data_IF_654811477339
#
_entry.id   IF_654811477339
#
_cell.length_a   1.000
_cell.length_b   1.000
_cell.length_c   1.000
_cell.angle_alpha   90.00
_cell.angle_beta   90.00
_cell.angle_gamma   90.00
#
_symmetry.space_group_name_H-M   'P 1'
#
loop_
_entity.id
_entity.type
_entity.pdbx_description
1 polymer ?
#
# COMPACT_ATOMS: atom_id res chain seq x y z
N UNK A 1 40.50 -23.29 -36.92
CA UNK A 1 39.33 -22.42 -36.73
C UNK A 1 37.87 -22.35 -36.71
N UNK A 2 37.87 -23.31 -36.50
CA UNK A 2 36.41 -23.80 -36.06
C UNK A 2 35.89 -24.21 -35.04
N UNK A 3 36.62 -24.34 -33.48
CA UNK A 3 36.44 -24.59 -32.10
C UNK A 3 36.30 -22.95 -31.45
N UNK A 4 37.11 -21.88 -32.37
CA UNK A 4 37.07 -20.62 -31.77
C UNK A 4 35.15 -19.69 -31.71
N UNK A 5 34.76 -20.19 -33.09
CA UNK A 5 33.55 -20.24 -33.05
C UNK A 5 32.31 -20.36 -32.40
N UNK A 6 32.80 -21.86 -31.68
CA UNK A 6 31.80 -22.46 -30.98
C UNK A 6 31.79 -21.64 -29.61
N UNK A 7 32.80 -21.53 -28.93
CA UNK A 7 33.14 -20.95 -28.06
C UNK A 7 32.48 -19.45 -27.88
N UNK A 8 32.69 -18.54 -28.65
CA UNK A 8 31.78 -17.03 -28.79
C UNK A 8 30.14 -17.17 -28.73
N UNK A 9 29.81 -18.37 -29.65
CA UNK A 9 28.07 -19.05 -29.34
C UNK A 9 27.92 -19.20 -28.41
N UNK A 10 28.74 -20.12 -27.70
CA UNK A 10 28.11 -20.50 -25.96
C UNK A 10 28.28 -18.69 -25.04
N UNK A 11 29.08 -18.08 -25.20
CA UNK A 11 29.36 -17.22 -24.35
C UNK A 11 27.87 -16.06 -24.40
N UNK A 12 27.82 -16.15 -26.19
CA UNK A 12 26.59 -15.09 -26.49
C UNK A 12 24.97 -15.42 -25.69
N UNK A 13 24.86 -17.02 -25.46
CA UNK A 13 24.19 -17.73 -25.00
C UNK A 13 23.56 -17.50 -23.69
N UNK A 14 24.87 -17.62 -22.83
CA UNK A 14 24.68 -16.87 -21.20
C UNK A 14 24.35 -15.68 -20.80
N UNK A 15 24.36 -15.12 -21.94
CA UNK A 15 23.92 -13.40 -21.49
C UNK A 15 22.70 -13.11 -22.41
N UNK A 16 21.44 -13.83 -22.91
CA UNK A 16 20.46 -13.66 -22.88
C UNK A 16 19.59 -14.68 -21.51
N UNK A 17 20.15 -15.30 -20.91
CA UNK A 17 19.63 -15.91 -19.55
C UNK A 17 19.61 -15.23 -18.40
N UNK A 18 19.89 -14.06 -18.58
CA UNK A 18 20.23 -13.17 -17.63
C UNK A 18 19.16 -11.84 -17.31
N UNK A 19 18.54 -11.94 -18.30
CA UNK A 19 17.16 -11.10 -18.50
C UNK A 19 16.30 -11.70 -17.96
N UNK A 20 16.30 -12.73 -17.37
CA UNK A 20 14.82 -13.09 -16.76
C UNK A 20 14.54 -12.62 -14.52
N UNK A 21 15.87 -11.90 -14.25
CA UNK A 21 15.76 -11.20 -12.91
C UNK A 21 14.58 -9.98 -12.98
N UNK A 22 14.12 -9.47 -13.92
CA UNK A 22 12.83 -8.47 -13.87
C UNK A 22 11.67 -8.90 -13.56
N UNK A 23 11.12 -10.19 -13.13
CA UNK A 23 10.56 -10.61 -12.11
C UNK A 23 10.55 -9.73 -11.11
N UNK A 24 10.39 -8.53 -10.62
CA UNK A 24 10.59 -7.65 -9.59
C UNK A 24 9.12 -7.98 -8.88
N UNK A 25 10.04 -8.54 -7.78
CA UNK A 25 8.84 -9.43 -6.32
C UNK A 25 9.04 -7.80 -6.21
N UNK A 26 7.37 -7.38 -6.18
CA UNK A 26 6.57 -6.41 -5.93
C UNK A 26 6.85 -6.84 -4.25
N UNK A 27 7.67 -6.37 -3.67
CA UNK A 27 7.24 -6.49 -1.95
C UNK A 27 6.38 -6.72 -1.62
N UNK A 28 5.71 -7.79 -1.16
CA UNK A 28 3.93 -7.82 -0.89
C UNK A 28 3.58 -6.69 -0.15
N UNK A 29 4.67 -6.66 0.98
CA UNK A 29 4.78 -5.69 1.95
C UNK A 29 4.50 -4.18 1.18
N UNK A 30 5.30 -3.68 0.70
CA UNK A 30 5.12 -2.63 -0.32
C UNK A 30 3.78 -2.18 -1.07
N UNK A 31 2.87 -2.84 -1.16
CA UNK A 31 1.91 -2.87 -2.47
C UNK A 31 0.97 -2.16 -1.87
N UNK A 32 0.70 -1.92 -0.74
CA UNK A 32 -0.26 -0.93 0.29
C UNK A 32 0.41 0.18 -0.11
N UNK A 33 1.65 1.09 -0.73
CA UNK A 33 1.76 2.29 -0.92
C UNK A 33 1.10 2.43 -1.99
N UNK A 34 0.76 4.19 -1.84
CA UNK A 34 -0.41 4.98 -2.36
C UNK A 34 -1.14 6.00 -1.83
N UNK A 35 -2.08 5.79 -2.86
CA UNK A 35 -2.90 7.23 -3.08
C UNK A 35 -4.76 6.20 -2.82
N UNK A 36 -5.71 6.73 -1.89
CA UNK A 36 -6.81 5.83 -2.19
C UNK A 36 -7.76 7.05 -1.49
N UNK A 37 -8.81 6.81 -2.57
CA UNK A 37 -10.03 7.65 -2.25
C UNK A 37 -11.06 7.04 -0.87
N UNK A 38 -11.98 7.45 -0.40
CA UNK A 38 -13.26 6.76 0.36
C UNK A 38 -14.29 6.69 -0.68
N UNK A 39 -14.66 5.58 0.38
CA UNK A 39 -16.08 5.25 -1.30
C UNK A 39 -16.97 6.26 -1.13
N UNK A 40 -16.96 7.44 -0.26
CA UNK A 40 -17.56 8.48 -0.14
C UNK A 40 -17.54 9.73 -1.31
N UNK A 41 -16.09 9.60 -1.55
CA UNK A 41 -15.14 10.93 -2.08
C UNK A 41 -14.81 11.94 -2.01
N UNK A 42 -15.31 11.81 -0.02
CA UNK A 42 -15.26 13.11 0.97
C UNK A 42 -13.70 13.25 1.28
N UNK A 43 -12.75 11.57 0.72
CA UNK A 43 -11.42 11.83 1.45
C UNK A 43 -10.26 10.98 0.67
N UNK A 44 -8.98 11.78 0.67
CA UNK A 44 -7.94 10.75 -0.06
C UNK A 44 -6.76 10.34 1.34
N UNK A 45 -6.55 9.43 1.68
CA UNK A 45 -5.16 8.99 2.10
C UNK A 45 -3.85 8.32 1.03
N UNK A 46 -2.90 9.36 1.98
CA UNK A 46 -1.46 8.60 1.08
C UNK A 46 -1.15 7.58 2.61
N UNK A 47 -0.82 6.77 1.75
CA UNK A 47 -0.31 5.64 2.59
C UNK A 47 1.58 5.50 2.09
N UNK A 48 2.47 5.87 2.76
CA UNK A 48 3.62 6.03 2.74
C UNK A 48 4.55 5.27 3.75
N UNK A 49 5.68 4.72 3.90
CA UNK A 49 6.70 3.65 4.80
C UNK A 49 7.48 4.69 5.68
N UNK A 50 7.10 4.01 6.92
CA UNK A 50 8.13 5.20 7.73
C UNK A 50 8.94 3.93 8.79
N UNK A 51 10.26 3.96 8.71
CA UNK A 51 11.19 3.14 8.84
C UNK A 51 10.13 1.65 7.97
N UNK A 52 10.30 0.65 9.40
CA UNK A 52 9.85 -0.90 9.04
C UNK A 52 8.09 -0.52 9.45
N UNK A 53 7.53 0.39 9.12
CA UNK A 53 6.02 0.08 9.18
C UNK A 53 5.37 1.49 7.97
N UNK A 54 4.04 0.87 7.99
CA UNK A 54 3.14 1.79 7.40
C UNK A 54 2.17 2.62 7.91
N UNK A 55 2.08 4.19 7.35
CA UNK A 55 1.46 5.38 7.96
C UNK A 55 0.63 6.34 7.16
N UNK A 56 -0.41 6.07 7.51
CA UNK A 56 -1.44 6.78 6.41
C UNK A 56 -1.95 7.95 6.64
N UNK A 57 -1.64 9.33 5.73
CA UNK A 57 -2.15 10.82 6.44
C UNK A 57 -3.22 10.74 5.29
N UNK A 58 -3.98 12.16 5.69
CA UNK A 58 -5.07 12.85 4.83
C UNK A 58 -4.27 13.56 3.92
N UNK A 59 -4.49 13.33 2.46
CA UNK A 59 -4.35 14.35 1.26
C UNK A 59 -5.28 15.10 0.64
N UNK A 60 -6.04 14.60 0.60
CA UNK A 60 -7.65 15.36 0.72
C UNK A 60 -9.17 15.22 1.58
N UNK A 61 -9.44 16.59 2.03
CA UNK A 61 -10.79 16.04 2.63
C UNK A 61 -11.84 16.95 2.31
N UNK A 62 -12.82 16.84 1.85
CA UNK A 62 -14.27 17.91 1.63
C UNK A 62 -14.67 18.92 2.82
N UNK A 63 -14.34 17.90 4.14
CA UNK A 63 -15.23 18.29 5.81
C UNK A 63 -14.93 19.70 5.59
N UNK A 64 -15.31 20.63 5.66
CA UNK A 64 -15.25 22.04 6.46
C UNK A 64 -14.96 22.16 7.49
N UNK A 65 -15.72 21.39 8.46
CA UNK A 65 -16.00 21.38 9.95
C UNK A 65 -15.04 20.56 10.70
N UNK A 66 -14.65 19.68 10.28
CA UNK A 66 -13.81 18.31 10.73
C UNK A 66 -12.67 18.37 11.74
N UNK A 67 -12.67 17.87 13.30
CA UNK A 67 -10.94 17.81 13.27
C UNK A 67 -10.35 17.45 13.43
N UNK A 68 -10.39 16.82 11.42
CA UNK A 68 -9.43 16.33 10.94
C UNK A 68 -9.09 17.37 9.46
N UNK A 69 -7.38 17.53 9.48
CA UNK A 69 -7.44 18.66 8.35
C UNK A 69 -6.23 17.81 7.58
N UNK A 70 -6.09 18.26 6.09
CA UNK A 70 -4.68 17.81 5.47
C UNK A 70 -3.22 17.67 6.43
N UNK A 71 -3.25 16.67 6.05
CA UNK A 71 -1.63 16.47 6.93
C UNK A 71 -1.97 15.26 8.21
N UNK A 72 -3.00 15.21 8.62
CA UNK A 72 -3.88 14.69 9.59
C UNK A 72 -3.16 13.29 9.57
N UNK A 73 -2.59 12.53 10.04
CA UNK A 73 -1.98 10.96 10.21
C UNK A 73 -3.29 10.37 11.20
N UNK A 74 -3.70 9.13 9.95
CA UNK A 74 -4.87 8.40 10.19
C UNK A 74 -4.99 7.04 10.57
N UNK A 75 -3.75 6.60 9.70
CA UNK A 75 -3.32 5.40 10.03
C UNK A 75 -2.07 5.01 10.47
N UNK A 76 -1.80 4.18 11.56
CA UNK A 76 -0.61 4.47 12.51
C UNK A 76 -0.02 3.34 12.85
N UNK A 77 1.09 2.65 12.29
CA UNK A 77 2.06 1.88 12.57
C UNK A 77 1.51 0.22 12.37
N UNK A 78 1.28 0.48 11.15
CA UNK A 78 0.68 -1.09 10.27
C UNK A 78 2.40 -1.75 10.15
N UNK A 79 1.88 -2.49 10.43
CA UNK A 79 2.99 -3.62 10.13
C UNK A 79 2.33 -5.19 9.41
N UNK A 80 3.17 -5.55 8.01
CA UNK A 80 2.90 -6.44 7.68
C UNK A 80 3.16 -7.81 7.87
N UNK A 81 1.84 -8.49 8.35
CA UNK A 81 2.27 -9.87 8.45
C UNK A 81 1.22 -11.18 7.86
N UNK A 82 1.54 -12.19 6.96
CA UNK A 82 0.40 -13.12 6.46
C UNK A 82 0.07 -12.63 5.45
N UNK A 83 -0.29 -11.49 4.53
CA UNK A 83 -0.92 -10.57 3.61
C UNK A 83 -1.99 -9.62 3.73
N UNK A 84 -1.68 -9.97 5.34
CA UNK A 84 -2.07 -8.26 5.96
C UNK A 84 -1.67 -7.20 6.59
N UNK A 85 -2.03 -6.21 6.41
CA UNK A 85 -1.15 -4.89 7.52
C UNK A 85 -2.38 -5.18 8.44
N UNK A 86 -1.60 -4.57 9.61
CA UNK A 86 -2.19 -4.68 11.06
C UNK A 86 -1.54 -3.56 12.21
N UNK A 87 -2.48 -2.70 12.51
CA UNK A 87 -2.43 -1.38 12.88
C UNK A 87 -3.31 -0.76 14.09
N UNK A 88 -3.31 1.00 13.96
CA UNK A 88 -4.30 1.72 14.56
C UNK A 88 -4.65 2.64 13.14
N UNK A 89 -6.40 2.80 13.63
CA UNK A 89 -6.44 4.14 12.68
C UNK A 89 -6.76 5.03 13.82
N UNK A 90 -6.67 5.91 13.60
CA UNK A 90 -7.28 7.41 14.40
C UNK A 90 -8.37 8.07 13.63
N UNK A 91 -8.93 8.36 15.01
CA UNK A 91 -10.59 8.64 14.91
C UNK A 91 -10.32 10.16 14.97
N UNK A 92 -9.68 10.97 14.58
CA UNK A 92 -9.87 12.74 14.78
C UNK A 92 -11.46 13.10 15.55
N UNK A 93 -12.74 12.90 15.17
CA UNK A 93 -13.94 13.21 15.64
C UNK A 93 -14.13 12.84 16.70
N UNK A 94 -13.89 11.90 17.43
CA UNK A 94 -13.72 11.11 18.91
C UNK A 94 -12.89 11.14 19.55
N UNK A 95 -11.33 11.35 18.87
CA UNK A 95 -9.90 11.80 19.36
C UNK A 95 -9.70 10.60 20.04
N UNK A 96 -9.75 9.08 19.11
CA UNK A 96 -9.31 8.05 19.96
C UNK A 96 -9.10 6.92 18.65
N UNK A 97 -8.13 6.10 18.77
CA UNK A 97 -7.50 5.22 18.06
C UNK A 97 -8.25 3.75 18.81
N UNK A 98 -8.25 2.76 17.09
CA UNK A 98 -8.85 1.50 17.12
C UNK A 98 -7.88 0.42 16.29
N UNK A 99 -7.94 -0.91 16.98
CA UNK A 99 -7.69 -1.63 16.00
C UNK A 99 -7.84 -1.89 14.47
N UNK A 100 -6.85 -2.09 13.42
CA UNK A 100 -7.59 -1.95 12.38
C UNK A 100 -6.67 -3.37 11.36
N UNK A 101 -7.11 -3.55 10.51
CA UNK A 101 -6.36 -4.34 9.95
C UNK A 101 -7.01 -3.94 7.95
N UNK A 102 -5.64 -4.11 7.02
CA UNK A 102 -5.80 -3.21 5.89
C UNK A 102 -5.63 -4.65 5.21
N UNK A 103 -6.02 -4.88 4.20
CA UNK A 103 -6.60 -5.80 3.07
C UNK A 103 -5.95 -5.19 1.31
N UNK A 104 -5.87 -6.11 0.87
CA UNK A 104 -5.76 -5.89 -0.88
C UNK A 104 -6.62 -6.79 -1.25
N UNK A 105 -7.54 -6.92 -1.93
CA UNK A 105 -8.34 -8.08 -2.40
C UNK A 105 -8.08 -7.86 -3.74
N UNK A 106 -7.55 -7.05 -4.19
CA UNK A 106 -6.58 -6.49 -5.25
C UNK A 106 -5.86 -5.32 -5.40
N UNK A 107 -5.56 -5.43 -6.89
CA UNK A 107 -4.35 -3.90 -6.73
C UNK A 107 -4.86 -2.55 -6.65
N UNK A 108 -6.29 -2.35 -7.06
CA UNK A 108 -7.22 -0.96 -7.48
C UNK A 108 -7.74 -1.13 -5.98
N UNK A 109 -7.92 -1.97 -5.24
CA UNK A 109 -8.97 -1.74 -3.74
C UNK A 109 -8.08 -1.93 -2.35
N UNK A 110 -8.37 -1.38 -1.74
CA UNK A 110 -8.07 -1.17 -0.21
C UNK A 110 -9.04 -1.34 0.78
N UNK A 111 -8.92 -2.54 1.95
CA UNK A 111 -10.24 -2.27 2.75
C UNK A 111 -9.65 -2.24 4.32
N UNK A 112 -10.04 -1.17 4.79
CA UNK A 112 -9.64 -0.93 5.98
C UNK A 112 -10.75 -1.64 6.90
N UNK A 113 -10.78 -2.12 7.65
CA UNK A 113 -11.22 -2.74 8.84
C UNK A 113 -10.89 -2.62 9.94
N UNK A 114 -11.71 -1.93 10.75
CA UNK A 114 -11.63 -1.14 11.99
C UNK A 114 -12.44 -1.85 13.12
N UNK A 115 -12.35 -2.25 14.46
CA UNK A 115 -12.59 -3.32 15.10
C UNK A 115 -12.97 -2.11 16.40
N UNK A 116 -13.93 -1.67 16.90
CA UNK A 116 -14.76 -1.06 18.03
C UNK A 116 -15.32 -2.07 18.58
N UNK A 117 -14.54 -2.60 20.24
CA UNK A 117 -15.34 -3.39 20.64
C UNK A 117 -15.46 -5.07 19.95
N UNK A 118 -16.36 -5.26 20.01
CA UNK A 118 -17.33 -6.76 19.70
C UNK A 118 -17.63 -6.59 18.06
N UNK A 119 -17.66 -5.22 17.98
CA UNK A 119 -18.09 -4.65 16.02
C UNK A 119 -16.54 -4.56 15.92
N UNK A 120 -17.04 -4.91 14.44
CA UNK A 120 -16.13 -4.50 13.18
C UNK A 120 -17.02 -3.58 12.09
N UNK A 121 -16.40 -2.97 11.79
CA UNK A 121 -16.85 -1.64 10.91
C UNK A 121 -15.43 -2.01 9.46
N UNK A 122 -15.98 -2.20 8.40
CA UNK A 122 -14.93 -2.51 7.14
C UNK A 122 -15.79 -0.77 6.15
N UNK A 123 -14.43 -0.63 5.09
CA UNK A 123 -14.98 0.09 4.18
C UNK A 123 -13.53 0.01 2.83
N UNK A 124 -14.12 -0.37 1.47
CA UNK A 124 -13.54 -0.51 0.53
C UNK A 124 -12.94 0.87 0.45
N UNK A 125 -11.90 1.33 0.06
CA UNK A 125 -10.94 2.13 -0.70
C UNK A 125 -10.52 2.05 -1.97
N UNK A 126 -10.41 3.15 -2.77
CA UNK A 126 -10.47 3.10 -4.19
C UNK A 126 -8.76 3.47 -4.48
N UNK A 127 -8.08 3.00 -4.81
CA UNK A 127 -6.62 3.26 -5.29
C UNK A 127 -7.03 4.67 -6.34
N UNK A 128 -6.39 5.40 -6.34
CA UNK A 128 -6.06 6.24 -6.82
C UNK A 128 -4.85 6.29 -7.91
N UNK A 129 -4.96 5.68 -9.71
CA UNK A 129 -4.17 5.74 -10.60
C UNK A 129 -3.22 7.15 -10.48
N UNK A 130 -1.89 7.20 -10.55
CA UNK A 130 -0.69 8.59 -10.89
C UNK A 130 -1.08 8.63 -11.98
N UNK A 131 -1.52 10.18 -12.35
CA UNK A 131 -1.39 10.63 -13.90
C UNK A 131 0.34 10.57 -14.58
N UNK A 132 0.78 9.00 -14.74
CA UNK A 132 1.62 9.68 -15.88
C UNK A 132 1.23 8.56 -17.00
#
# INVERSE_FOLDING_TARGET
>A
MKTFSKLITATLLILLMSRGLFAQSVNKADAVLGIFQSPEGDRKIEIYKDNDQYVGKLVAITAANGKAKVGTVVLKGFTFSKGTWQGKVYLPARNSEYPATLTLPDAATLTIKVKAGFLSQSKNWARVKPLY
#
